data_IF_243992111534
#
_entry.id   IF_243992111534
#
_cell.length_a   1.000
_cell.length_b   1.000
_cell.length_c   1.000
_cell.angle_alpha   90.00
_cell.angle_beta   90.00
_cell.angle_gamma   90.00
#
_symmetry.space_group_name_H-M   'P 1'
#
loop_
_entity.id
_entity.type
_entity.pdbx_description
1 polymer ?
#
# COMPACT_ATOMS: atom_id res chain seq x y z
N UNK A 1 -9.97 5.29 16.41
CA UNK A 1 -11.22 6.28 15.46
C UNK A 1 -11.41 5.69 14.20
N UNK A 2 -10.73 4.44 13.26
CA UNK A 2 -11.25 4.33 12.10
C UNK A 2 -12.08 3.30 11.72
N UNK A 3 -12.00 2.53 13.33
CA UNK A 3 -13.28 1.34 13.47
C UNK A 3 -14.83 2.27 13.43
N UNK A 4 -14.83 3.36 13.71
CA UNK A 4 -15.88 4.29 14.14
C UNK A 4 -15.81 4.88 12.81
N UNK A 5 -15.55 5.31 11.96
CA UNK A 5 -15.58 5.70 10.56
C UNK A 5 -15.80 4.77 9.80
N UNK A 6 -15.85 3.63 9.46
CA UNK A 6 -15.60 2.52 8.97
C UNK A 6 -17.34 2.20 9.18
N UNK A 7 -17.96 1.84 10.37
CA UNK A 7 -19.09 1.94 11.08
C UNK A 7 -20.18 2.41 10.32
N UNK A 8 -19.79 4.11 10.67
CA UNK A 8 -20.63 5.33 10.30
C UNK A 8 -20.95 5.39 8.66
N UNK A 9 -19.76 4.87 7.90
CA UNK A 9 -19.93 5.03 6.45
C UNK A 9 -20.70 3.95 6.00
N UNK A 10 -20.62 2.58 6.38
CA UNK A 10 -21.28 1.62 6.36
C UNK A 10 -22.87 1.37 6.41
N UNK A 11 -22.96 2.29 7.74
CA UNK A 11 -24.79 2.24 7.69
C UNK A 11 -25.13 3.50 7.22
N UNK A 12 -24.23 4.63 6.15
CA UNK A 12 -24.53 5.45 5.29
C UNK A 12 -24.73 4.51 3.60
N UNK A 13 -24.33 3.72 3.06
CA UNK A 13 -23.83 2.92 2.75
C UNK A 13 -23.68 1.42 2.79
N UNK A 14 -24.37 0.25 2.70
CA UNK A 14 -24.13 -0.81 2.88
C UNK A 14 -22.76 -1.27 1.98
N UNK A 15 -21.75 -1.91 2.56
CA UNK A 15 -20.50 -2.38 1.95
C UNK A 15 -19.28 -1.23 1.57
N UNK A 16 -19.40 -0.14 1.76
CA UNK A 16 -18.76 1.20 2.24
C UNK A 16 -17.76 1.10 3.04
N UNK A 17 -16.73 1.68 3.33
CA UNK A 17 -15.99 1.97 1.61
C UNK A 17 -15.71 0.55 1.35
N UNK A 18 -15.58 1.11 -0.16
CA UNK A 18 -15.73 -0.12 -1.27
C UNK A 18 -13.71 -0.41 -0.92
N UNK A 19 -13.11 0.55 -0.63
CA UNK A 19 -11.84 0.45 -0.96
C UNK A 19 -11.31 1.00 0.37
N UNK A 20 -10.21 0.43 1.25
CA UNK A 20 -9.44 0.98 2.19
C UNK A 20 -7.84 0.52 2.28
N UNK A 21 -7.31 1.46 1.50
CA UNK A 21 -6.09 1.86 0.64
C UNK A 21 -4.96 2.60 1.95
N UNK A 22 -4.03 1.51 2.44
CA UNK A 22 -2.91 1.93 3.45
C UNK A 22 -1.65 2.51 2.42
N UNK A 23 -1.28 3.63 2.94
CA UNK A 23 -0.28 4.26 2.14
C UNK A 23 1.00 4.19 3.15
N UNK A 24 1.92 3.72 2.49
CA UNK A 24 3.53 3.38 3.13
C UNK A 24 4.47 4.39 2.26
N UNK A 25 5.52 4.57 3.16
CA UNK A 25 6.76 5.20 2.43
C UNK A 25 7.89 4.06 2.23
N UNK A 26 7.96 3.97 0.88
CA UNK A 26 9.14 2.71 0.94
C UNK A 26 10.03 3.44 1.41
N UNK A 27 10.83 4.51 1.39
CA UNK A 27 11.94 4.53 2.29
C UNK A 27 12.23 3.62 3.42
N UNK A 28 11.24 3.32 4.43
CA UNK A 28 10.77 2.57 5.73
C UNK A 28 11.28 1.39 5.54
N UNK A 29 11.42 0.97 3.91
CA UNK A 29 11.97 -0.75 4.40
C UNK A 29 10.81 -1.74 5.17
N UNK A 30 11.17 -2.56 6.04
CA UNK A 30 10.43 -3.92 6.68
C UNK A 30 9.82 -2.94 8.06
N UNK A 31 9.75 -2.18 8.39
CA UNK A 31 8.80 -1.13 9.74
C UNK A 31 7.95 -1.11 8.83
N UNK A 32 7.47 -0.97 7.04
CA UNK A 32 5.83 -0.85 6.60
C UNK A 32 5.09 -2.07 6.51
N UNK A 33 5.94 -3.19 7.07
CA UNK A 33 5.41 -4.47 7.16
C UNK A 33 4.48 -4.49 8.56
N UNK A 34 5.06 -3.96 9.51
CA UNK A 34 4.43 -3.92 11.17
C UNK A 34 3.21 -2.85 10.74
N UNK A 35 3.17 -1.94 10.20
CA UNK A 35 2.25 -1.02 9.96
C UNK A 35 1.57 -1.45 9.26
N UNK A 36 1.42 -2.27 8.32
CA UNK A 36 0.41 -2.42 7.35
C UNK A 36 -0.11 -3.70 8.29
N UNK A 37 0.59 -4.48 8.54
CA UNK A 37 -0.09 -5.16 10.06
C UNK A 37 -1.28 -4.75 11.13
N UNK A 38 -0.39 -4.01 11.97
CA UNK A 38 -1.02 -2.92 12.73
C UNK A 38 -2.73 -2.24 12.21
N UNK A 39 -2.56 -1.78 11.24
CA UNK A 39 -3.62 -1.36 10.73
C UNK A 39 -4.54 -2.06 9.94
N UNK A 40 -4.37 -3.22 9.97
CA UNK A 40 -4.96 -4.42 8.67
C UNK A 40 -5.71 -5.26 10.28
N UNK A 41 -5.07 -5.16 11.81
CA UNK A 41 -6.42 -5.20 12.26
C UNK A 41 -7.19 -4.74 13.27
N UNK A 42 -6.74 -3.15 12.53
CA UNK A 42 -7.80 -2.31 13.08
C UNK A 42 -9.15 -2.26 12.39
N UNK A 43 -8.93 -2.28 10.66
CA UNK A 43 -9.78 -2.09 9.66
C UNK A 43 -9.21 -2.78 8.74
N UNK A 44 -9.85 -3.90 8.32
CA UNK A 44 -9.22 -5.09 6.64
C UNK A 44 -8.96 -4.08 5.68
N UNK A 45 -7.95 -3.96 5.84
CA UNK A 45 -7.38 -3.44 4.18
C UNK A 45 -7.54 -3.88 2.93
N UNK A 46 -7.94 -2.96 1.91
CA UNK A 46 -7.99 -3.87 1.17
C UNK A 46 -7.08 -3.55 -0.32
N UNK A 47 -6.08 -2.58 0.14
CA UNK A 47 -5.02 -2.69 -0.94
C UNK A 47 -4.20 -1.25 -0.16
N UNK A 48 -2.82 -2.02 -0.93
CA UNK A 48 -1.60 -1.03 -0.73
C UNK A 48 -1.21 0.28 -1.44
N UNK A 49 -0.82 1.71 -1.05
CA UNK A 49 -0.48 2.70 -2.13
C UNK A 49 1.07 2.71 -1.67
N UNK A 50 2.25 2.57 -2.24
CA UNK A 50 3.51 2.61 -1.81
C UNK A 50 4.29 4.01 -2.63
N UNK A 51 4.74 4.98 -1.87
CA UNK A 51 5.18 5.84 -2.21
C UNK A 51 7.10 6.49 -2.15
N UNK A 52 7.50 7.32 -2.86
CA UNK A 52 9.01 7.50 -2.65
C UNK A 52 10.02 6.32 -3.09
N UNK A 53 9.85 5.68 -4.29
CA UNK A 53 10.15 4.21 -4.84
C UNK A 53 11.06 4.97 -6.02
N UNK A 54 11.27 6.06 -6.16
CA UNK A 54 12.46 6.55 -6.64
C UNK A 54 13.96 6.69 -6.33
N UNK A 55 13.60 6.83 -5.05
CA UNK A 55 14.99 7.29 -3.80
C UNK A 55 15.15 6.10 -3.09
N UNK A 56 15.02 4.94 -3.52
CA UNK A 56 14.92 3.75 -2.74
C UNK A 56 15.26 2.49 -2.90
N UNK A 57 16.39 1.47 -2.78
CA UNK A 57 16.42 -0.02 -3.14
C UNK A 57 15.79 -1.19 -2.29
N UNK A 58 14.86 -0.48 -1.47
CA UNK A 58 13.87 -1.37 -0.68
C UNK A 58 12.57 -1.69 -1.05
N UNK A 59 12.41 -2.16 -2.89
CA UNK A 59 11.46 -2.83 -3.28
C UNK A 59 11.34 -4.28 -2.59
N UNK A 60 11.74 -4.90 -1.57
CA UNK A 60 11.57 -6.00 -0.82
C UNK A 60 10.45 -5.99 -0.17
N UNK A 61 10.14 -4.69 0.63
CA UNK A 61 9.01 -4.75 1.26
C UNK A 61 7.48 -5.20 0.54
N UNK A 62 7.69 -4.80 -0.60
CA UNK A 62 6.30 -4.55 -1.19
C UNK A 62 6.12 -6.42 -1.25
N UNK A 63 6.97 -7.26 -1.59
CA UNK A 63 6.53 -8.51 -1.69
C UNK A 63 6.75 -9.41 -0.38
N UNK A 64 7.47 -8.85 0.79
CA UNK A 64 7.24 -8.96 2.31
C UNK A 64 5.72 -9.17 2.31
N UNK A 65 5.14 -7.61 2.28
CA UNK A 65 4.02 -7.35 2.57
C UNK A 65 2.64 -8.51 2.11
N UNK A 66 3.27 -8.44 0.52
CA UNK A 66 2.13 -9.66 -0.09
C UNK A 66 1.76 -10.60 0.31
N UNK A 67 3.06 -11.25 0.49
CA UNK A 67 3.72 -12.69 1.34
C UNK A 67 2.92 -12.88 2.47
N UNK A 68 3.41 -12.18 3.40
CA UNK A 68 2.12 -12.14 5.18
C UNK A 68 0.46 -12.17 4.70
N UNK A 69 0.28 -10.39 4.33
CA UNK A 69 -0.94 -10.35 4.78
C UNK A 69 -1.83 -10.54 3.20
N UNK A 70 -1.46 -10.83 2.17
CA UNK A 70 -2.51 -10.87 1.23
C UNK A 70 -2.78 -10.09 0.05
N UNK A 71 -2.58 -8.65 0.72
CA UNK A 71 -2.24 -7.27 0.40
C UNK A 71 -1.65 -6.86 -0.90
N UNK A 72 -2.96 -6.87 -2.25
CA UNK A 72 -2.41 -6.39 -3.11
C UNK A 72 -1.86 -4.90 -3.07
N UNK A 73 -0.62 -4.38 -3.81
CA UNK A 73 -0.27 -3.10 -4.05
C UNK A 73 -0.99 -2.48 -5.08
N UNK A 74 -1.83 -1.50 -5.70
CA UNK A 74 -2.66 -0.94 -6.33
C UNK A 74 -1.85 0.15 -6.91
N UNK A 75 -1.04 1.15 -6.16
CA UNK A 75 -0.45 2.29 -6.29
C UNK A 75 0.85 2.26 -6.31
N UNK A 76 1.95 3.15 -7.11
CA UNK A 76 3.55 3.64 -6.60
C UNK A 76 3.45 4.94 -7.29
N UNK A 77 4.25 5.31 -6.17
CA UNK A 77 4.65 6.83 -6.29
C UNK A 77 6.31 6.62 -6.27
N UNK A 78 6.28 7.48 -7.90
CA UNK A 78 7.50 7.18 -8.23
C UNK A 78 8.34 8.33 -8.44
N UNK A 79 7.81 9.30 -8.26
CA UNK A 79 8.40 11.29 -7.46
C UNK A 79 7.47 11.78 -7.21
N UNK A 80 7.70 13.35 -7.06
CA UNK A 80 6.74 14.16 -6.54
C UNK A 80 5.62 14.81 -7.28
N UNK A 81 5.75 14.95 -8.89
CA UNK A 81 4.45 15.17 -9.27
C UNK A 81 3.00 14.45 -9.20
N UNK A 82 1.73 15.02 -9.16
CA UNK A 82 0.48 14.56 -9.31
C UNK A 82 0.64 13.14 -10.11
N UNK A 83 1.26 13.35 -11.58
CA UNK A 83 1.50 11.99 -12.43
C UNK A 83 2.15 10.82 -12.32
N UNK A 84 2.54 11.11 -11.05
CA UNK A 84 3.76 10.13 -10.69
C UNK A 84 3.46 9.36 -9.66
N UNK A 85 2.07 9.52 -9.59
CA UNK A 85 1.58 8.08 -9.28
C UNK A 85 0.83 7.53 -10.01
N UNK A 86 1.37 5.75 -10.04
CA UNK A 86 0.89 5.17 -11.53
C UNK A 86 0.38 3.83 -10.80
N UNK A 87 -0.66 3.10 -11.22
CA UNK A 87 -0.86 1.89 -10.98
C UNK A 87 0.04 0.91 -11.23
N UNK A 88 0.06 0.15 -10.17
CA UNK A 88 1.19 -1.19 -10.00
C UNK A 88 1.18 -1.54 -10.58
N UNK A 89 2.16 -2.36 -11.35
CA UNK A 89 2.71 -2.95 -12.49
C UNK A 89 3.85 -4.24 -11.35
N UNK A 90 3.32 -5.56 -11.42
CA UNK A 90 4.62 -6.55 -10.99
C UNK A 90 5.59 -6.69 -12.14
N UNK A 91 5.59 -6.72 -13.01
CA UNK A 91 6.66 -7.17 -14.03
C UNK A 91 7.42 -6.44 -13.96
N UNK A 92 6.96 -5.09 -14.13
CA UNK A 92 7.66 -3.62 -14.40
C UNK A 92 8.32 -3.22 -13.33
N UNK A 93 8.20 -3.53 -11.79
CA UNK A 93 8.23 -3.26 -10.73
C UNK A 93 9.55 -4.29 -10.73
N UNK A 94 9.27 -5.53 -10.74
CA UNK A 94 10.02 -6.60 -10.86
C UNK A 94 11.62 -6.03 -11.85
N UNK A 95 11.20 -6.07 -12.45
CA UNK A 95 12.31 -5.63 -13.55
C UNK A 95 13.31 -4.57 -13.50
N UNK A 96 12.49 -3.30 -12.90
CA UNK A 96 13.36 -2.26 -12.10
C UNK A 96 14.20 -2.36 -11.24
N UNK A 97 13.48 -3.49 -10.39
CA UNK A 97 14.75 -4.46 -9.30
C UNK A 97 15.42 -4.91 -9.32
N UNK A 98 15.93 -5.37 -10.29
CA UNK A 98 17.06 -6.56 -10.93
C UNK A 98 17.39 -5.74 -12.13
N UNK A 99 17.14 -4.48 -12.94
CA UNK A 99 18.03 -4.00 -13.99
C UNK A 99 18.97 -3.00 -12.94
N UNK A 100 20.63 -3.43 -13.32
CA UNK A 100 21.79 -3.36 -12.93
C UNK A 100 22.07 -1.72 -13.52
#
# INVERSE_FOLDING_TARGET
ELKKLHRVIDKKLPGAPHEILLVLDGSTGMNALNQAREFNKTVKLTGLVITKLDGTSKGGMVVAIQKELGLPVKFIGVGEQPDDLQPFDAKQFAAAMFEE
#
